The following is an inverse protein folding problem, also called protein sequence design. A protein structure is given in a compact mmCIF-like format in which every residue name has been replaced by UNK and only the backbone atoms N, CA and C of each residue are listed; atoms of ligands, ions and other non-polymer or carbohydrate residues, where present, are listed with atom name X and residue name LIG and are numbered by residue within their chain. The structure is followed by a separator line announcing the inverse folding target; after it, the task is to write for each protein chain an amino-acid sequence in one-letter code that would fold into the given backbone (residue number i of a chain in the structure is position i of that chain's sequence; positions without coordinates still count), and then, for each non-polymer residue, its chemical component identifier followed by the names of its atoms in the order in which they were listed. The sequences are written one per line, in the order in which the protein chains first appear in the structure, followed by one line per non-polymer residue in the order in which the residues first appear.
data_IF_220019011425
#
_entry.id   IF_220019011425
#
_cell.length_a   1.000
_cell.length_b   1.000
_cell.length_c   1.000
_cell.angle_alpha   90.00
_cell.angle_beta   90.00
_cell.angle_gamma   90.00
#
_symmetry.space_group_name_H-M   'P 1'
#
loop_
_entity.id
_entity.type
_entity.pdbx_description
1 polymer ?
#
# COMPACT_ATOMS: atom_id res chain seq x y z
N UNK A 1 -32.40 15.19 -1.36
CA UNK A 1 -31.14 14.84 -0.25
C UNK A 1 -30.99 13.45 0.12
N UNK A 2 -32.40 12.45 0.04
CA UNK A 2 -32.29 11.40 0.48
C UNK A 2 -31.12 10.04 -0.66
N UNK A 3 -31.24 10.74 -1.58
CA UNK A 3 -30.11 10.12 -2.71
C UNK A 3 -28.59 10.32 -2.53
N UNK A 4 -28.69 11.79 -2.25
CA UNK A 4 -26.92 12.06 -1.99
C UNK A 4 -26.64 11.42 -0.43
N UNK A 5 -27.87 11.17 0.70
CA UNK A 5 -26.90 10.67 1.94
C UNK A 5 -26.66 9.05 1.74
N UNK A 6 -27.31 7.95 0.69
CA UNK A 6 -27.47 7.25 0.42
C UNK A 6 -25.91 6.66 -0.32
N UNK A 7 -25.87 8.13 -0.91
CA UNK A 7 -24.43 7.47 -1.65
C UNK A 7 -23.04 8.14 -0.38
N UNK A 8 -23.31 8.80 0.29
CA UNK A 8 -22.21 9.16 1.05
C UNK A 8 -22.09 7.72 1.73
N UNK A 9 -22.99 6.80 2.27
CA UNK A 9 -23.22 5.87 3.05
C UNK A 9 -22.65 5.06 2.48
N UNK A 10 -22.37 5.05 1.15
CA UNK A 10 -22.10 3.66 0.54
C UNK A 10 -20.47 3.91 0.57
N UNK A 11 -20.04 5.08 0.12
CA UNK A 11 -18.54 5.75 -0.42
C UNK A 11 -17.87 5.28 1.18
N UNK A 12 -18.11 5.89 2.43
CA UNK A 12 -17.90 5.60 4.05
C UNK A 12 -17.71 3.87 4.06
N UNK A 13 -18.22 3.41 3.94
CA UNK A 13 -18.71 2.03 3.75
C UNK A 13 -17.29 1.24 3.07
N UNK A 14 -17.67 1.65 1.76
CA UNK A 14 -16.83 1.60 0.67
C UNK A 14 -14.97 1.10 1.48
N UNK A 15 -15.26 2.84 1.53
CA UNK A 15 -13.48 3.12 2.63
C UNK A 15 -13.36 2.19 3.94
N UNK A 16 -14.61 1.79 4.53
CA UNK A 16 -14.37 0.51 6.05
C UNK A 16 -13.95 -0.31 5.52
N UNK A 17 -14.47 -0.86 4.39
CA UNK A 17 -14.06 -2.41 3.90
C UNK A 17 -12.95 -1.97 3.10
N UNK A 18 -12.40 -1.57 2.67
CA UNK A 18 -11.04 -1.06 2.05
C UNK A 18 -9.82 -1.15 2.90
N UNK A 19 -10.11 -0.19 3.62
CA UNK A 19 -9.36 0.19 5.29
C UNK A 19 -8.69 -1.14 6.08
N UNK A 20 -10.05 -1.66 6.38
CA UNK A 20 -10.26 -2.98 7.54
C UNK A 20 -9.51 -4.51 6.78
N UNK A 21 -9.58 -4.49 4.87
CA UNK A 21 -8.54 -5.47 4.05
C UNK A 21 -7.65 -4.82 4.42
N UNK A 22 -7.17 -3.67 4.00
CA UNK A 22 -5.88 -3.33 4.05
C UNK A 22 -5.32 -3.52 5.24
N UNK A 23 -5.69 -3.15 6.11
CA UNK A 23 -4.87 -3.48 8.09
C UNK A 23 -4.76 -5.21 8.28
N UNK A 24 -6.30 -5.51 8.37
CA UNK A 24 -5.97 -6.81 8.38
C UNK A 24 -5.03 -8.11 7.84
N UNK A 25 -5.43 -7.88 6.72
CA UNK A 25 -5.05 -8.89 5.78
C UNK A 25 -3.85 -8.47 4.92
N UNK A 26 -3.65 -7.27 4.21
CA UNK A 26 -2.29 -7.18 3.27
C UNK A 26 -1.55 -6.28 3.85
N UNK A 27 -1.19 -6.04 4.57
CA UNK A 27 -0.50 -5.12 5.53
C UNK A 27 0.38 -5.93 6.43
N UNK A 28 -0.17 -7.22 7.36
CA UNK A 28 0.74 -8.15 8.02
C UNK A 28 1.56 -9.37 6.85
N UNK A 29 0.84 -9.36 5.77
CA UNK A 29 1.20 -10.14 4.65
C UNK A 29 2.46 -9.19 4.04
N UNK A 30 2.30 -8.09 3.65
CA UNK A 30 3.28 -7.05 2.73
C UNK A 30 4.53 -6.64 4.17
N UNK A 31 4.01 -6.88 5.37
CA UNK A 31 5.06 -6.67 6.09
C UNK A 31 6.07 -8.02 6.61
N UNK A 32 5.36 -9.13 6.35
CA UNK A 32 5.97 -10.49 6.57
C UNK A 32 7.17 -10.93 5.58
N UNK A 33 6.32 -10.52 4.49
CA UNK A 33 7.78 -10.53 3.28
C UNK A 33 8.70 -9.61 3.00
N UNK A 34 8.43 -8.15 3.67
CA UNK A 34 9.36 -6.69 3.80
C UNK A 34 10.50 -7.24 4.76
N UNK A 35 10.24 -8.03 5.94
CA UNK A 35 11.14 -8.81 7.09
C UNK A 35 11.70 -9.66 6.30
N UNK A 36 11.32 -11.06 5.59
CA UNK A 36 11.61 -11.73 4.80
C UNK A 36 12.64 -11.15 4.18
N UNK A 37 12.95 -10.33 3.26
CA UNK A 37 13.99 -9.58 2.07
C UNK A 37 14.67 -9.04 2.43
N UNK A 38 14.73 -7.92 4.13
CA UNK A 38 15.46 -7.23 4.45
C UNK A 38 16.52 -8.52 5.54
N UNK A 39 15.89 -9.48 5.54
CA UNK A 39 16.88 -10.33 6.34
C UNK A 39 17.45 -10.98 5.31
N UNK A 40 17.45 -11.34 3.88
CA UNK A 40 18.19 -11.51 3.04
C UNK A 40 18.96 -10.64 2.23
N UNK A 41 18.43 -9.57 2.67
CA UNK A 41 19.61 -8.51 2.30
C UNK A 41 20.78 -7.93 3.20
N UNK A 42 20.12 -8.21 4.56
CA UNK A 42 21.40 -7.81 5.73
C UNK A 42 21.96 -9.25 5.73
N UNK A 43 22.07 -10.29 5.22
CA UNK A 43 22.76 -11.57 5.37
C UNK A 43 23.99 -11.17 4.08
N UNK A 44 23.64 -10.16 2.71
CA UNK A 44 24.91 -9.80 1.72
C UNK A 44 25.58 -8.76 2.14
N UNK A 45 24.99 -7.71 3.26
CA UNK A 45 25.37 -6.75 3.75
C UNK A 45 25.03 -5.32 2.65
N UNK A 46 23.85 -5.74 2.36
CA UNK A 46 22.85 -5.12 1.96
C UNK A 46 21.88 -4.70 3.09
N UNK A 47 20.83 -3.65 2.52
CA UNK A 47 19.79 -2.83 3.55
C UNK A 47 19.98 -1.92 4.58
N UNK A 48 21.15 -1.59 4.65
CA UNK A 48 22.09 -0.85 5.68
C UNK A 48 22.20 0.85 4.73
N UNK A 49 22.06 1.17 3.72
CA UNK A 49 21.92 1.92 2.70
C UNK A 49 21.77 3.02 3.22
N UNK A 50 22.47 4.03 3.42
CA UNK A 50 22.16 5.59 3.94
C UNK A 50 21.27 6.00 2.66
N UNK A 51 19.88 6.38 2.77
CA UNK A 51 19.20 7.53 1.99
C UNK A 51 20.23 8.30 1.33
N UNK A 52 20.09 7.79 -0.04
CA UNK A 52 20.59 9.14 -0.84
C UNK A 52 22.41 8.55 -1.38
N UNK A 53 22.45 7.58 -1.03
CA UNK A 53 24.16 7.19 -1.24
C UNK A 53 24.13 6.30 -1.94
N UNK A 54 24.28 5.94 -3.19
CA UNK A 54 23.75 4.98 -3.97
C UNK A 54 25.11 4.00 -4.14
N UNK A 55 24.79 3.15 -3.55
CA UNK A 55 25.57 1.80 -3.11
C UNK A 55 24.73 0.83 -4.42
N UNK A 56 24.57 1.41 -5.50
CA UNK A 56 24.26 0.55 -6.52
C UNK A 56 23.08 -0.66 -6.89
N UNK A 57 22.03 -0.53 -8.31
CA UNK A 57 21.44 -1.03 -8.16
C UNK A 57 21.91 -2.33 -8.58
N UNK A 58 23.39 -2.79 -8.65
CA UNK A 58 23.96 -3.96 -9.53
C UNK A 58 24.09 -4.92 -8.17
N UNK A 59 23.90 -4.84 -7.09
CA UNK A 59 24.15 -5.79 -6.40
C UNK A 59 22.80 -6.27 -5.36
N UNK A 60 22.04 -5.56 -5.54
CA UNK A 60 20.80 -5.73 -5.54
C UNK A 60 19.75 -6.77 -7.04
N UNK A 61 20.35 -6.48 -7.97
CA UNK A 61 20.17 -7.33 -9.30
C UNK A 61 20.86 -8.07 -9.07
N UNK A 62 22.01 -8.64 -8.49
CA UNK A 62 22.87 -10.25 -8.86
C UNK A 62 22.27 -10.82 -8.04
N UNK A 63 21.58 -10.24 -6.73
CA UNK A 63 20.86 -10.70 -5.67
C UNK A 63 19.67 -11.36 -6.51
N UNK A 64 18.93 -11.17 -6.95
CA UNK A 64 17.74 -10.81 -7.99
C UNK A 64 17.93 -12.30 -9.09
N UNK A 65 19.00 -11.87 -9.35
CA UNK A 65 19.38 -12.52 -10.72
C UNK A 65 20.12 -14.42 -10.12
N UNK A 66 20.74 -14.59 -8.88
CA UNK A 66 20.95 -15.35 -8.20
C UNK A 66 20.34 -16.42 -7.44
N UNK A 67 19.65 -15.59 -6.64
CA UNK A 67 18.47 -16.31 -5.24
C UNK A 67 16.74 -15.75 -6.59
N UNK A 68 16.28 -17.17 -6.86
CA UNK A 68 14.87 -17.15 -7.55
C UNK A 68 14.04 -17.00 -6.21
N UNK A 69 14.20 -17.53 -5.34
CA UNK A 69 13.26 -17.01 -3.96
C UNK A 69 13.52 -15.54 -3.62
N UNK A 70 14.47 -15.21 -3.40
CA UNK A 70 14.58 -13.46 -3.54
C UNK A 70 13.72 -12.53 -4.70
N UNK A 71 13.86 -13.35 -5.40
CA UNK A 71 13.01 -12.48 -6.86
C UNK A 71 11.68 -12.95 -6.59
N UNK A 72 11.51 -14.39 -6.24
CA UNK A 72 9.92 -14.36 -6.17
C UNK A 72 9.29 -13.56 -4.86
N UNK A 73 9.86 -13.65 -3.86
CA UNK A 73 9.59 -12.52 -2.74
C UNK A 73 9.51 -11.22 -2.88
N UNK A 74 10.64 -10.33 -3.66
CA UNK A 74 10.09 -9.18 -3.93
C UNK A 74 8.82 -9.06 -4.65
N UNK A 75 8.50 -10.23 -5.68
CA UNK A 75 7.54 -9.64 -6.36
C UNK A 75 6.19 -9.89 -5.34
N UNK A 76 5.98 -10.58 -4.43
CA UNK A 76 5.23 -10.75 -3.69
C UNK A 76 4.79 -9.57 -3.16
N UNK A 77 5.93 -9.07 -2.36
CA UNK A 77 6.02 -8.00 -2.00
C UNK A 77 5.16 -6.82 -2.57
N UNK A 78 5.89 -6.98 -3.54
CA UNK A 78 5.57 -5.29 -4.52
C UNK A 78 3.73 -5.79 -5.03
N UNK A 79 3.57 -6.64 -5.07
CA UNK A 79 2.11 -7.44 -5.51
C UNK A 79 0.99 -6.97 -4.38
N UNK A 80 1.44 -7.25 -2.62
CA UNK A 80 0.44 -6.50 -1.67
C UNK A 80 0.80 -5.30 -1.25
N UNK A 81 1.79 -5.00 -1.68
CA UNK A 81 2.02 -3.01 -1.37
C UNK A 81 1.55 -2.27 -2.35
N UNK A 82 1.27 -2.46 -3.43
CA UNK A 82 0.68 -2.46 -4.67
C UNK A 82 -1.17 -2.71 -4.04
N UNK A 83 -1.68 -3.96 -4.11
CA UNK A 83 -2.70 -3.93 -3.62
C UNK A 83 -3.02 -3.26 -2.54
N UNK A 84 -2.02 -2.84 -1.10
CA UNK A 84 -2.58 -2.08 -0.21
C UNK A 84 -2.72 -0.56 -0.60
N UNK A 85 -1.62 -0.03 -1.71
CA UNK A 85 -1.84 1.17 -1.98
C UNK A 85 -3.38 1.66 -2.63
N UNK A 86 -3.28 0.85 -3.84
CA UNK A 86 -5.16 0.61 -4.03
C UNK A 86 -6.04 1.21 -3.09
N UNK A 87 -6.52 0.07 -2.12
CA UNK A 87 -7.22 0.44 -0.99
C UNK A 87 -6.97 1.58 -0.24
N UNK A 88 -5.73 1.90 -0.63
CA UNK A 88 -5.25 3.31 0.46
C UNK A 88 -5.92 4.82 -0.74
N UNK A 89 -5.81 4.54 -1.85
CA UNK A 89 -6.43 5.32 -2.80
C UNK A 89 -7.91 5.69 -3.21
N UNK A 90 -8.38 4.22 -2.85
CA UNK A 90 -9.80 4.05 -2.74
C UNK A 90 -10.32 4.66 -1.63
N UNK A 91 -9.82 5.08 0.02
CA UNK A 91 -10.33 5.46 0.70
C UNK A 91 -9.89 6.90 0.63
N UNK A 92 -9.10 6.78 -0.01
CA UNK A 92 -8.76 8.70 -0.09
C UNK A 92 -9.88 9.41 -0.85
N UNK A 93 -10.38 8.54 -2.40
CA UNK A 93 -10.97 9.42 -3.20
C UNK A 93 -12.41 9.42 -2.79
N UNK A 94 -12.67 8.23 -1.75
CA UNK A 94 -13.96 7.93 -1.14
C UNK A 94 -14.40 9.22 -0.14
N UNK A 95 -13.73 9.20 0.62
CA UNK A 95 -13.19 10.42 1.88
C UNK A 95 -13.43 11.75 0.84
N UNK A 96 -12.59 11.53 0.21
CA UNK A 96 -12.30 13.59 -0.19
C UNK A 96 -14.09 13.30 -1.52
N UNK A 97 -14.76 12.59 -1.77
CA UNK A 97 -16.05 12.87 -2.62
C UNK A 97 -16.92 13.20 -1.66
N UNK A 98 -16.42 12.48 -0.13
CA UNK A 98 -17.62 12.62 0.91
C UNK A 98 -17.43 13.78 1.43
N UNK A 99 -16.35 14.38 1.90
CA UNK A 99 -15.93 16.10 2.15
C UNK A 99 -16.47 16.70 1.24
N UNK A 100 -16.33 16.23 -0.13
CA UNK A 100 -16.16 18.12 -1.15
C UNK A 100 -18.42 17.77 -1.33
N UNK A 101 -18.86 16.40 -1.37
CA UNK A 101 -20.08 16.69 -1.25
C UNK A 101 -21.05 16.80 -0.04
N UNK A 102 -20.40 16.90 1.78
CA UNK A 102 -20.83 18.21 2.32
C UNK A 102 -20.77 19.17 2.33
N UNK A 103 -19.35 19.43 1.74
CA UNK A 103 -19.05 21.19 1.64
C UNK A 103 -20.18 22.08 0.56
N UNK A 104 -20.50 21.40 -0.65
CA UNK A 104 -21.54 22.23 -1.25
C UNK A 104 -22.58 21.56 -0.92
N UNK A 105 -23.15 21.15 0.05
CA UNK A 105 -24.32 21.12 0.43
C UNK A 105 -24.22 21.76 1.97
N UNK A 106 -22.92 22.07 2.54
CA UNK A 106 -23.46 22.96 3.84
C UNK A 106 -23.42 24.35 2.96
N UNK A 107 -23.07 24.51 1.87
CA UNK A 107 -22.96 25.76 0.71
C UNK A 107 -24.25 26.20 0.39
N UNK A 108 -24.72 25.23 -0.03
CA UNK A 108 -26.38 26.03 -0.56
C UNK A 108 -27.42 25.75 0.52
N UNK A 109 -26.66 25.85 1.72
CA UNK A 109 -28.25 26.13 2.86
C UNK A 109 -27.30 27.82 3.32
#
# INVERSE_FOLDING_TARGET
MLRSGFLLLCLLFLSLMLATINACWLEPRTTAAMWALQTMEKKQGLGGEVPGHHQGPDLYRHLREQDPKYSALRQIFFRYHGLSSICNLGCLLSNGLCLAGLALGLRSL
#
